data_IF_199403169539
#
_entry.id   IF_199403169539
#
_cell.length_a   1.000
_cell.length_b   1.000
_cell.length_c   1.000
_cell.angle_alpha   90.00
_cell.angle_beta   90.00
_cell.angle_gamma   90.00
#
_symmetry.space_group_name_H-M   'P 1'
#
loop_
_entity.id
_entity.type
_entity.pdbx_description
1 polymer ?
#
# COMPACT_ATOMS: atom_id res chain seq x y z
N UNK A 1 10.84 20.41 -13.99
CA UNK A 1 9.49 20.51 -12.91
C UNK A 1 10.19 19.59 -11.56
N UNK A 2 9.74 20.46 -10.19
CA UNK A 2 10.48 19.64 -9.03
C UNK A 2 9.69 18.89 -9.01
N UNK A 3 10.23 17.31 -8.32
CA UNK A 3 9.80 16.48 -8.31
C UNK A 3 8.92 16.04 -6.97
N UNK A 4 7.92 15.44 -7.12
CA UNK A 4 6.68 15.62 -6.06
C UNK A 4 7.71 14.86 -5.08
N UNK A 5 7.38 14.72 -3.23
CA UNK A 5 7.92 13.82 -2.18
C UNK A 5 7.02 12.28 -2.27
N UNK A 6 5.59 12.55 -2.68
CA UNK A 6 5.45 11.28 -2.68
C UNK A 6 4.78 11.44 -3.70
N UNK A 7 4.38 9.83 -4.03
CA UNK A 7 3.37 9.25 -4.92
C UNK A 7 2.43 8.10 -3.97
N UNK A 8 1.03 8.60 -4.04
CA UNK A 8 -0.32 7.58 -3.80
C UNK A 8 -0.81 7.05 -4.85
N UNK A 9 -0.60 5.41 -4.24
CA UNK A 9 -1.33 4.82 -5.48
C UNK A 9 -2.53 3.83 -4.85
N UNK A 10 -3.69 4.43 -5.80
CA UNK A 10 -5.04 3.50 -5.58
C UNK A 10 -5.23 2.33 -6.55
N UNK A 11 -4.68 1.38 -6.87
CA UNK A 11 -5.34 0.20 -7.47
C UNK A 11 -6.78 0.14 -7.12
N UNK A 12 -8.03 0.01 -8.32
CA UNK A 12 -9.83 -0.01 -8.50
C UNK A 12 -9.92 -0.64 -9.18
N UNK A 13 -11.10 -1.86 -8.15
CA UNK A 13 -11.90 -2.23 -9.70
C UNK A 13 -13.17 -2.66 -8.42
N UNK A 14 -14.57 -1.34 -9.11
CA UNK A 14 -15.69 -1.79 -8.60
C UNK A 14 -15.70 -1.59 -7.18
N UNK A 15 -14.96 -0.14 -7.02
CA UNK A 15 -15.17 0.41 -5.45
C UNK A 15 -15.48 2.05 -5.64
N UNK A 16 -17.06 2.07 -6.08
CA UNK A 16 -17.57 3.34 -6.07
C UNK A 16 -18.08 3.51 -4.23
N UNK A 17 -18.16 2.02 -3.03
CA UNK A 17 -18.76 2.73 -2.09
C UNK A 17 -17.66 2.90 -1.14
N UNK A 18 -16.29 2.89 -1.42
CA UNK A 18 -15.30 3.53 -0.47
C UNK A 18 -14.19 4.47 -1.19
N UNK A 19 -14.48 4.76 -2.14
CA UNK A 19 -13.60 5.64 -3.33
C UNK A 19 -14.04 7.48 -2.72
N UNK A 20 -14.95 7.47 -2.73
CA UNK A 20 -15.14 9.29 -2.52
C UNK A 20 -14.43 9.61 -1.06
N UNK A 21 -15.24 8.59 0.27
CA UNK A 21 -14.51 8.89 1.39
C UNK A 21 -12.85 8.63 1.78
N UNK A 22 -12.34 7.56 0.87
CA UNK A 22 -11.04 7.32 0.69
C UNK A 22 -9.81 8.77 -0.04
N UNK A 23 -10.29 8.80 -1.09
CA UNK A 23 -10.11 10.26 -2.09
C UNK A 23 -10.02 11.42 -0.98
N UNK A 24 -11.09 11.65 -0.45
CA UNK A 24 -11.79 13.22 0.12
C UNK A 24 -10.25 12.63 1.40
N UNK A 25 -10.32 11.84 2.12
CA UNK A 25 -9.37 11.51 3.31
C UNK A 25 -8.13 11.78 3.43
N UNK A 26 -7.77 11.34 1.86
CA UNK A 26 -5.94 11.55 1.42
C UNK A 26 -5.87 13.34 0.91
N UNK A 27 -6.84 13.90 0.41
CA UNK A 27 -7.27 15.32 -0.31
C UNK A 27 -6.77 16.19 1.50
N UNK A 28 -7.50 15.63 2.21
CA UNK A 28 -7.46 16.82 3.51
C UNK A 28 -6.40 16.01 4.79
N UNK A 29 -5.40 15.57 3.94
CA UNK A 29 -4.07 15.35 5.44
C UNK A 29 -3.24 16.68 5.08
N UNK A 30 -3.19 16.74 6.24
CA UNK A 30 -1.69 18.05 6.09
C UNK A 30 -0.77 17.64 5.21
N UNK A 31 -0.59 16.97 4.96
CA UNK A 31 1.22 16.41 3.72
C UNK A 31 0.29 17.04 2.93
N UNK A 32 1.11 18.06 2.15
CA UNK A 32 0.49 18.66 0.71
C UNK A 32 1.26 17.92 -0.42
N UNK A 33 2.67 17.92 -0.39
CA UNK A 33 3.60 17.83 -1.48
C UNK A 33 3.46 16.22 -1.93
N UNK A 34 2.31 15.77 -2.60
CA UNK A 34 1.90 14.51 -3.31
C UNK A 34 1.61 14.67 -4.28
N UNK A 35 1.50 13.41 -5.60
CA UNK A 35 0.43 12.60 -6.49
C UNK A 35 -0.53 11.82 -5.95
N UNK A 36 -1.23 11.70 -6.27
CA UNK A 36 -2.61 10.94 -6.16
C UNK A 36 -3.04 10.07 -7.74
N UNK A 37 -1.90 9.07 -7.45
CA UNK A 37 -2.48 7.69 -9.12
C UNK A 37 -3.16 7.24 -8.21
N UNK A 38 -4.45 7.22 -9.25
CA UNK A 38 -5.85 6.32 -9.51
C UNK A 38 -6.43 5.51 -10.60
N UNK A 39 -5.92 4.09 -10.34
CA UNK A 39 -5.72 3.44 -11.82
C UNK A 39 -7.39 2.49 -11.76
N UNK A 40 -8.44 2.81 -12.55
CA UNK A 40 -9.58 2.02 -12.09
C UNK A 40 -9.26 0.79 -13.43
N UNK A 41 -9.37 -0.40 -13.27
CA UNK A 41 -9.47 -1.83 -13.76
C UNK A 41 -10.37 -2.18 -14.85
N UNK A 42 -11.23 -1.10 -15.42
CA UNK A 42 -12.43 -1.33 -16.23
C UNK A 42 -13.35 -1.60 -15.09
N UNK A 43 -13.33 -0.99 -14.09
CA UNK A 43 -14.48 -0.86 -13.86
C UNK A 43 -16.23 -0.87 -14.33
N UNK A 44 -17.46 -1.17 -13.84
CA UNK A 44 -18.34 -1.64 -14.41
C UNK A 44 -19.46 -0.68 -13.42
N UNK A 45 -19.19 0.01 -12.33
CA UNK A 45 -19.79 0.55 -11.17
C UNK A 45 -19.30 2.27 -11.45
N UNK A 46 -19.80 3.03 -10.71
CA UNK A 46 -19.85 4.71 -10.52
C UNK A 46 -18.56 5.30 -10.28
N UNK A 47 -17.65 4.03 -9.83
CA UNK A 47 -15.99 4.40 -10.17
C UNK A 47 -14.92 5.29 -10.87
N UNK A 48 -15.16 4.86 -12.10
CA UNK A 48 -15.13 5.91 -13.08
C UNK A 48 -15.32 7.10 -13.39
N UNK A 49 -16.43 7.26 -12.68
CA UNK A 49 -17.18 8.53 -12.21
C UNK A 49 -16.79 9.36 -11.55
N UNK A 50 -16.58 8.89 -10.36
CA UNK A 50 -16.14 9.01 -9.04
C UNK A 50 -14.94 9.84 -9.18
N UNK A 51 -14.03 9.29 -10.14
CA UNK A 51 -12.82 9.68 -10.02
C UNK A 51 -12.65 10.77 -10.89
N UNK A 52 -13.33 10.84 -11.96
CA UNK A 52 -12.85 11.59 -12.79
C UNK A 52 -13.58 12.89 -12.52
N UNK A 53 -14.71 13.07 -11.45
CA UNK A 53 -14.79 14.17 -10.99
C UNK A 53 -13.91 14.83 -9.86
N UNK A 54 -13.10 14.09 -8.86
CA UNK A 54 -11.77 14.48 -8.39
C UNK A 54 -11.02 14.49 -9.07
N UNK A 55 -10.63 14.03 -9.95
CA UNK A 55 -9.35 14.45 -11.27
C UNK A 55 -9.48 15.80 -11.57
N UNK A 56 -10.97 16.02 -11.75
CA UNK A 56 -10.88 17.55 -12.46
C UNK A 56 -11.10 18.90 -11.60
N UNK A 57 -11.29 18.53 -10.22
CA UNK A 57 -11.34 19.30 -9.03
C UNK A 57 -9.87 19.64 -8.57
N UNK A 58 -8.63 18.51 -8.21
CA UNK A 58 -7.62 18.47 -8.10
C UNK A 58 -6.71 18.20 -8.92
N UNK A 59 -5.46 19.19 -9.04
CA UNK A 59 -4.55 18.76 -10.15
C UNK A 59 -3.94 18.08 -9.45
N UNK A 60 -2.92 17.55 -8.17
CA UNK A 60 -2.58 16.23 -7.91
C UNK A 60 -3.22 15.02 -7.75
N UNK A 61 -4.35 14.84 -8.41
CA UNK A 61 -4.99 13.80 -9.13
C UNK A 61 -4.52 13.15 -10.33
N UNK A 62 -3.92 12.14 -10.93
CA UNK A 62 -3.88 11.41 -11.91
C UNK A 62 -4.92 10.29 -12.20
N UNK A 63 -5.76 10.22 -12.73
CA UNK A 63 -6.79 9.43 -12.96
C UNK A 63 -6.40 8.39 -14.37
N UNK A 64 -6.32 7.37 -14.18
CA UNK A 64 -6.37 6.22 -15.60
C UNK A 64 -7.22 4.90 -15.57
N UNK A 65 -8.12 5.15 -16.20
CA UNK A 65 -9.26 4.11 -16.77
C UNK A 65 -9.37 3.18 -18.02
N UNK A 66 -9.11 1.71 -17.84
CA UNK A 66 -8.75 1.13 -18.29
C UNK A 66 -9.96 -0.11 -18.99
N UNK A 67 -10.27 0.08 -20.02
CA UNK A 67 -11.04 -0.84 -21.12
C UNK A 67 -11.93 -1.74 -20.69
N UNK A 68 -10.76 -2.75 -19.68
CA UNK A 68 -11.10 -4.21 -19.30
C UNK A 68 -10.07 -4.12 -18.16
N UNK A 69 -10.91 -5.35 -17.48
CA UNK A 69 -10.09 -5.75 -16.09
C UNK A 69 -8.98 -6.82 -16.78
N UNK A 70 -7.62 -6.18 -16.10
CA UNK A 70 -6.20 -6.70 -16.47
C UNK A 70 -5.49 -7.59 -15.50
N UNK A 71 -6.48 -7.67 -14.73
CA UNK A 71 -6.13 -8.21 -13.27
C UNK A 71 -5.22 -7.66 -12.09
N UNK A 72 -5.33 -7.69 -10.84
CA UNK A 72 -4.76 -6.93 -9.99
C UNK A 72 -2.96 -6.58 -9.89
N UNK A 73 -2.53 -7.30 -10.21
CA UNK A 73 -0.92 -7.46 -10.71
C UNK A 73 -0.28 -6.69 -11.11
N UNK A 74 -1.66 -6.59 -12.41
CA UNK A 74 -1.14 -5.56 -13.73
C UNK A 74 -1.21 -4.08 -13.24
N UNK A 75 -2.65 -4.19 -12.53
CA UNK A 75 -2.58 -2.38 -12.11
C UNK A 75 -2.03 -2.05 -10.61
N UNK A 76 -1.50 -3.25 -10.30
CA UNK A 76 -0.78 -2.27 -9.18
C UNK A 76 0.96 -2.14 -10.01
N UNK A 77 1.03 -2.57 -10.80
CA UNK A 77 2.48 -2.46 -11.52
C UNK A 77 2.26 -1.07 -12.76
N UNK A 78 1.26 -1.05 -13.02
CA UNK A 78 1.05 0.00 -13.43
C UNK A 78 0.83 1.56 -13.05
N UNK A 79 0.54 1.42 -11.98
CA UNK A 79 0.76 2.82 -11.29
C UNK A 79 2.06 3.00 -10.35
N UNK A 80 2.87 1.94 -9.94
CA UNK A 80 4.06 1.92 -10.32
C UNK A 80 4.93 2.18 -11.08
N UNK A 81 4.79 2.20 -12.31
CA UNK A 81 5.37 2.27 -13.57
C UNK A 81 5.08 3.97 -13.54
N UNK A 82 4.18 4.39 -13.24
CA UNK A 82 3.57 6.13 -13.59
C UNK A 82 3.98 6.54 -12.51
N UNK A 83 4.74 6.22 -11.35
CA UNK A 83 4.89 7.17 -10.37
C UNK A 83 6.19 7.78 -10.38
N UNK A 84 6.00 9.09 -10.24
CA UNK A 84 7.27 10.54 -10.15
C UNK A 84 7.76 10.72 -8.59
N UNK A 85 7.31 10.33 -7.85
CA UNK A 85 7.38 10.92 -6.53
C UNK A 85 8.94 10.33 -6.33
N UNK A 86 9.14 11.08 -4.93
CA UNK A 86 10.32 10.35 -4.50
C UNK A 86 10.34 9.64 -3.34
N UNK A 87 9.25 8.99 -2.71
CA UNK A 87 8.37 7.78 -2.67
C UNK A 87 7.30 7.60 -2.85
N UNK A 88 7.11 6.23 -2.47
CA UNK A 88 5.97 6.02 -2.93
C UNK A 88 5.31 4.61 -2.41
N UNK A 89 3.99 4.69 -2.33
CA UNK A 89 3.02 3.52 -1.61
C UNK A 89 1.66 3.47 -2.27
N UNK A 90 1.02 2.03 -2.10
CA UNK A 90 0.19 1.58 -2.23
C UNK A 90 -0.77 1.75 -1.29
N UNK A 91 -2.29 2.38 -1.46
CA UNK A 91 -3.18 2.29 -0.36
C UNK A 91 -4.54 1.71 -1.03
N UNK A 92 -5.15 0.72 -0.12
CA UNK A 92 -6.72 0.41 -0.70
C UNK A 92 -7.80 1.36 -0.48
N UNK A 93 -8.85 0.89 -1.18
CA UNK A 93 -9.82 2.14 -1.45
C UNK A 93 -10.74 1.80 0.10
N UNK A 94 -10.41 0.57 0.70
CA UNK A 94 -11.41 0.22 2.11
C UNK A 94 -10.34 0.83 3.53
N UNK A 95 -9.34 1.34 3.24
CA UNK A 95 -7.84 1.39 4.31
C UNK A 95 -8.31 2.70 4.87
N UNK A 96 -8.04 3.20 5.73
CA UNK A 96 -8.16 4.65 6.71
C UNK A 96 -6.79 4.85 6.76
N UNK A 97 -6.15 5.75 6.67
CA UNK A 97 -4.94 6.54 6.80
C UNK A 97 -5.44 7.72 7.90
N UNK A 98 -4.24 7.37 9.01
CA UNK A 98 -4.71 8.29 10.05
C UNK A 98 -3.41 9.71 9.75
N UNK A 99 -3.98 10.50 10.72
CA UNK A 99 -2.68 12.07 10.35
C UNK A 99 -1.55 12.15 10.87
N UNK A 100 -0.72 12.30 10.45
CA UNK A 100 0.55 12.46 10.42
C UNK A 100 1.38 10.99 9.90
N UNK A 101 0.74 9.72 9.11
CA UNK A 101 1.56 8.97 8.81
C UNK A 101 2.03 9.32 7.57
N UNK A 102 1.88 9.95 6.46
CA UNK A 102 2.94 10.37 5.63
C UNK A 102 4.42 11.24 5.91
N UNK A 103 3.81 11.97 7.09
CA UNK A 103 5.20 12.87 7.89
C UNK A 103 6.00 11.93 8.22
N UNK A 104 5.55 11.36 9.09
CA UNK A 104 6.49 10.49 10.34
C UNK A 104 7.10 9.08 9.24
N UNK A 105 6.31 8.55 8.46
CA UNK A 105 7.00 7.85 7.57
C UNK A 105 7.92 8.54 6.45
N UNK A 106 8.01 9.07 6.04
CA UNK A 106 8.97 10.10 4.77
C UNK A 106 10.41 10.41 5.84
N UNK A 107 10.10 11.44 7.32
CA UNK A 107 10.71 11.20 8.24
C UNK A 107 12.17 10.07 8.46
N UNK A 108 11.45 8.90 8.89
CA UNK A 108 11.98 7.94 9.17
C UNK A 108 13.05 7.57 7.81
N UNK A 109 12.21 7.69 6.59
CA UNK A 109 13.13 7.32 5.45
C UNK A 109 14.37 8.32 4.53
N UNK A 110 14.49 9.45 5.25
CA UNK A 110 15.10 10.64 5.15
C UNK A 110 16.09 10.81 6.21
N UNK A 111 15.84 10.07 7.25
CA UNK A 111 16.86 10.10 8.87
C UNK A 111 17.85 8.92 8.57
N UNK A 112 17.45 7.57 7.45
CA UNK A 112 18.14 6.44 7.58
C UNK A 112 18.25 6.10 6.12
N UNK A 113 19.45 6.48 5.26
CA UNK A 113 19.04 6.40 3.77
C UNK A 113 19.22 4.74 3.74
N UNK A 114 20.09 3.97 4.14
CA UNK A 114 19.68 2.64 4.15
C UNK A 114 18.41 1.73 4.21
N UNK A 115 17.63 2.43 4.80
CA UNK A 115 15.96 1.88 4.98
C UNK A 115 15.55 2.40 3.67
N UNK A 116 14.91 1.27 3.11
CA UNK A 116 14.06 1.48 1.61
C UNK A 116 12.29 1.36 1.97
N UNK A 117 12.21 0.81 3.25
CA UNK A 117 10.76 0.66 3.31
C UNK A 117 10.78 1.33 4.74
N UNK A 118 9.59 2.04 4.91
CA UNK A 118 8.61 2.51 6.32
C UNK A 118 7.41 2.06 6.21
N UNK A 119 7.42 1.17 7.48
CA UNK A 119 5.61 0.35 8.01
C UNK A 119 5.09 0.83 8.87
N UNK A 120 3.99 1.68 9.20
CA UNK A 120 3.27 1.65 10.51
C UNK A 120 2.59 0.35 10.56
N UNK A 121 1.79 0.32 12.35
CA UNK A 121 0.95 -0.72 12.47
C UNK A 121 -0.09 -0.93 11.90
N UNK A 122 -0.93 -1.44 12.20
CA UNK A 122 -2.14 -1.58 11.10
C UNK A 122 -3.06 -2.13 12.69
N UNK A 123 -4.07 -0.93 12.72
CA UNK A 123 -5.31 -1.75 13.64
C UNK A 123 -6.29 -1.69 12.48
N UNK A 124 -7.03 -2.54 12.93
CA UNK A 124 -7.91 -3.34 12.37
C UNK A 124 -9.48 -2.74 12.97
N UNK A 125 -10.32 -2.34 11.90
CA UNK A 125 -11.75 -2.03 12.40
C UNK A 125 -12.85 -2.49 11.75
N UNK A 126 -14.24 -2.16 12.37
CA UNK A 126 -15.22 -2.51 11.88
C UNK A 126 -15.84 -4.54 12.23
N UNK A 127 -17.00 -5.06 11.82
CA UNK A 127 -17.56 -5.76 11.82
C UNK A 127 -16.59 -7.28 12.28
N UNK A 128 -15.92 -7.08 11.69
CA UNK A 128 -14.63 -7.85 11.11
C UNK A 128 -13.40 -7.84 11.85
N UNK A 129 -12.84 -7.29 12.64
CA UNK A 129 -11.93 -6.57 13.70
C UNK A 129 -11.36 -7.75 14.54
N UNK A 130 -12.04 -9.07 14.83
CA UNK A 130 -11.28 -10.32 15.63
C UNK A 130 -11.65 -11.08 14.71
N UNK A 131 -12.01 -11.43 13.40
CA UNK A 131 -12.08 -12.24 12.40
C UNK A 131 -10.51 -12.71 12.20
N UNK A 132 -9.68 -12.10 11.50
CA UNK A 132 -8.44 -12.21 11.30
C UNK A 132 -7.37 -12.69 12.31
N UNK A 133 -7.73 -12.49 13.38
CA UNK A 133 -7.11 -12.14 14.80
C UNK A 133 -7.05 -13.81 15.07
N UNK A 134 -8.47 -14.33 15.18
CA UNK A 134 -9.40 -15.07 15.38
C UNK A 134 -9.16 -16.82 14.62
N UNK A 135 -8.95 -16.30 12.97
CA UNK A 135 -8.38 -17.04 11.85
C UNK A 135 -7.52 -17.40 11.85
N UNK A 136 -6.12 -16.48 12.03
CA UNK A 136 -4.84 -16.77 12.71
C UNK A 136 -4.24 -17.77 14.15
N UNK A 137 -4.91 -17.75 14.88
CA UNK A 137 -5.08 -18.34 15.71
C UNK A 137 -6.14 -19.94 15.77
N UNK A 138 -7.01 -20.33 14.82
CA UNK A 138 -7.91 -21.29 14.95
C UNK A 138 -7.67 -22.61 14.38
N UNK A 139 -5.97 -22.57 13.33
CA UNK A 139 -5.35 -24.00 12.97
C UNK A 139 -4.17 -23.78 13.26
N UNK A 140 -4.08 -24.90 14.65
CA UNK A 140 -2.90 -25.89 14.61
C UNK A 140 -2.07 -25.08 16.63
N UNK A 141 -2.77 -24.48 16.80
CA UNK A 141 -1.55 -23.76 17.63
C UNK A 141 -2.45 -23.18 19.39
N UNK A 142 -2.91 -24.12 19.55
CA UNK A 142 -3.57 -24.03 21.34
C UNK A 142 -2.24 -24.18 22.02
N UNK A 143 -1.35 -25.01 21.93
CA UNK A 143 -0.62 -25.70 22.72
C UNK A 143 0.82 -24.18 22.65
N UNK A 144 1.28 -24.01 21.65
CA UNK A 144 2.25 -23.01 21.66
C UNK A 144 2.06 -21.85 21.50
N UNK A 145 0.52 -21.47 22.36
CA UNK A 145 0.20 -19.82 21.94
C UNK A 145 0.97 -19.04 22.68
N UNK A 146 1.32 -19.01 24.34
CA UNK A 146 2.19 -18.15 24.73
C UNK A 146 3.44 -17.95 24.43
N UNK A 147 4.46 -18.78 23.76
CA UNK A 147 5.70 -18.29 23.45
C UNK A 147 5.40 -18.00 21.89
N UNK A 148 4.75 -18.32 21.29
CA UNK A 148 4.91 -17.69 20.12
C UNK A 148 4.17 -16.23 19.88
N UNK A 149 3.26 -15.74 20.87
CA UNK A 149 2.74 -14.67 20.66
C UNK A 149 3.68 -13.50 21.31
N UNK A 150 4.46 -14.02 21.94
CA UNK A 150 5.64 -12.78 22.46
C UNK A 150 6.87 -13.12 21.21
N UNK A 151 7.24 -14.03 20.92
CA UNK A 151 8.21 -13.78 19.32
C UNK A 151 7.38 -13.29 18.16
N UNK A 152 6.43 -13.29 18.14
CA UNK A 152 5.39 -12.34 17.10
C UNK A 152 5.10 -11.43 17.05
N UNK A 153 4.76 -10.64 18.39
CA UNK A 153 5.11 -9.27 19.20
C UNK A 153 6.52 -8.78 18.59
N UNK A 154 7.58 -9.56 19.09
CA UNK A 154 8.96 -8.70 18.78
C UNK A 154 8.96 -9.24 17.18
N UNK A 155 8.26 -9.43 16.45
CA UNK A 155 8.17 -10.11 14.48
C UNK A 155 8.38 -8.20 13.95
N UNK A 156 7.74 -7.65 14.84
CA UNK A 156 7.62 -6.11 14.34
C UNK A 156 9.53 -5.35 13.81
N UNK A 157 9.74 -5.78 14.54
CA UNK A 157 11.21 -5.37 14.75
C UNK A 157 12.42 -6.45 13.99
N UNK A 158 11.98 -7.19 13.43
CA UNK A 158 13.12 -8.21 12.57
C UNK A 158 13.76 -7.56 11.88
N UNK A 159 15.32 -7.45 12.14
CA UNK A 159 16.59 -7.24 10.99
C UNK A 159 16.46 -8.34 10.08
N UNK A 160 15.98 -9.00 9.09
CA UNK A 160 15.73 -9.74 8.59
C UNK A 160 17.04 -9.53 7.59
N UNK A 161 18.11 -10.16 8.08
CA UNK A 161 19.75 -10.56 7.24
C UNK A 161 19.40 -10.62 5.62
N UNK A 162 19.70 -10.56 4.81
CA UNK A 162 20.37 -10.45 3.28
C UNK A 162 20.14 -8.83 2.87
N UNK A 163 19.69 -9.53 1.20
CA UNK A 163 19.57 -8.21 -0.03
C UNK A 163 18.35 -7.75 0.59
N UNK A 164 17.78 -6.73 0.20
CA UNK A 164 16.53 -6.03 0.24
C UNK A 164 15.56 -7.14 -0.47
N UNK A 165 16.31 -7.63 -1.85
CA UNK A 165 15.21 -8.86 -2.74
C UNK A 165 15.13 -9.83 -1.42
N UNK A 166 15.70 -10.48 -0.65
CA UNK A 166 15.11 -11.20 -0.21
C UNK A 166 14.67 -11.31 0.99
N UNK A 167 14.42 -10.12 1.36
CA UNK A 167 13.56 -9.73 2.73
C UNK A 167 12.39 -9.38 2.07
N UNK A 168 12.33 -8.88 1.10
CA UNK A 168 10.98 -8.55 0.39
C UNK A 168 9.85 -9.85 0.08
N UNK A 169 10.74 -10.87 -0.69
CA UNK A 169 10.17 -11.94 -0.63
C UNK A 169 10.01 -12.46 0.06
N UNK A 170 10.73 -12.70 1.62
CA UNK A 170 10.46 -13.51 2.45
C UNK A 170 8.86 -12.47 3.21
N UNK A 171 9.25 -11.47 3.44
CA UNK A 171 7.77 -10.91 3.38
C UNK A 171 6.22 -11.03 2.75
N UNK A 172 6.46 -11.06 1.42
CA UNK A 172 5.38 -11.75 0.28
C UNK A 172 4.71 -12.96 0.95
N UNK A 173 6.07 -13.76 1.57
CA UNK A 173 5.74 -15.30 1.36
C UNK A 173 4.99 -16.00 2.42
N UNK A 174 4.79 -14.60 3.68
CA UNK A 174 4.33 -14.96 4.69
C UNK A 174 2.54 -14.27 4.76
N UNK A 175 2.36 -15.57 4.74
CA UNK A 175 0.68 -15.61 5.01
C UNK A 175 0.40 -14.79 6.22
N UNK A 176 -0.47 -13.97 5.40
CA UNK A 176 -1.02 -12.55 6.68
C UNK A 176 0.01 -11.60 7.31
N UNK A 177 0.79 -11.17 6.71
CA UNK A 177 1.60 -10.06 7.12
C UNK A 177 1.70 -8.41 5.84
N UNK A 178 0.60 -8.88 5.39
CA UNK A 178 0.62 -7.62 4.14
C UNK A 178 0.73 -6.22 4.48
N UNK A 179 1.44 -5.95 5.91
CA UNK A 179 1.33 -4.61 6.39
C UNK A 179 1.62 -4.12 5.42
N UNK A 180 3.14 -4.89 4.70
CA UNK A 180 4.58 -4.32 4.36
C UNK A 180 3.98 -3.83 2.77
N UNK A 181 3.06 -4.49 2.56
CA UNK A 181 2.95 -4.27 1.39
C UNK A 181 2.27 -2.84 0.94
N UNK A 182 1.98 -2.41 1.69
CA UNK A 182 1.25 -0.83 2.67
C UNK A 182 1.74 -0.11 2.59
N UNK A 183 3.19 -0.12 2.94
CA UNK A 183 4.46 0.35 3.77
C UNK A 183 4.72 1.82 2.86
N UNK A 184 5.78 2.55 2.86
CA UNK A 184 6.40 3.57 2.30
C UNK A 184 7.55 3.35 1.72
N UNK A 185 7.78 3.46 0.33
CA UNK A 185 9.10 2.62 -0.11
C UNK A 185 9.88 4.14 -0.73
N UNK A 186 10.98 3.87 -0.75
CA UNK A 186 11.79 4.78 -1.96
C UNK A 186 11.51 4.69 -3.34
N UNK A 187 10.83 5.34 -4.24
CA UNK A 187 10.18 4.91 -5.55
C UNK A 187 11.28 3.84 -6.37
N UNK A 188 12.52 4.27 -6.84
CA UNK A 188 12.96 4.10 -7.75
C UNK A 188 13.89 2.38 -7.09
N UNK A 189 13.82 2.30 -5.95
CA UNK A 189 14.44 1.11 -5.25
C UNK A 189 13.61 0.25 -5.51
N UNK A 190 11.95 0.19 -5.22
CA UNK A 190 10.92 -0.33 -5.64
C UNK A 190 11.07 -0.74 -6.70
N UNK A 191 11.03 0.27 -7.75
CA UNK A 191 10.82 -0.18 -9.12
C UNK A 191 12.08 -1.58 -9.85
N UNK A 192 13.26 -1.26 -9.13
CA UNK A 192 13.95 -1.85 -9.56
C UNK A 192 13.81 -3.56 -8.84
N UNK A 193 13.23 -3.95 -7.91
CA UNK A 193 12.64 -4.93 -6.97
C UNK A 193 11.51 -5.54 -7.73
N UNK A 194 10.89 -4.62 -8.12
CA UNK A 194 9.20 -5.37 -8.60
C UNK A 194 9.42 -6.02 -9.93
N UNK A 195 10.45 -4.96 -10.62
CA UNK A 195 10.63 -5.41 -12.38
C UNK A 195 11.01 -6.84 -12.32
N UNK A 196 11.59 -7.37 -11.06
CA UNK A 196 12.14 -8.89 -11.24
C UNK A 196 11.37 -10.11 -10.69
N UNK A 197 10.23 -9.79 -10.07
CA UNK A 197 9.32 -10.54 -9.27
C UNK A 197 8.05 -10.27 -10.46
N UNK A 198 7.82 -9.59 -11.32
CA UNK A 198 6.61 -9.85 -12.16
C UNK A 198 6.93 -11.04 -13.33
N UNK A 199 7.79 -11.99 -13.14
CA UNK A 199 8.27 -12.89 -14.15
C UNK A 199 7.43 -14.11 -13.29
N UNK A 200 6.39 -13.64 -12.58
CA UNK A 200 5.66 -14.97 -12.07
C UNK A 200 4.55 -15.20 -12.96
N UNK A 201 4.89 -15.25 -13.95
CA UNK A 201 3.87 -16.03 -15.00
C UNK A 201 3.92 -17.49 -15.16
N UNK A 202 3.47 -18.42 -14.33
CA UNK A 202 3.20 -19.67 -14.47
C UNK A 202 2.90 -20.70 -13.52
#
# INVERSE_FOLDING_TARGET
KKQVKLTIGIPTYNGEQFLKEKITSILNQDFTDFELIISDNGSTDATKEICSNFAIKDKRIRFFSHKKNLGAVWNFDFILKKACGEYFMWTAVDDKILPGFYEKNIEILEKNSNVVCSASQVKYFGKNRNYWVERSTRGYFKALKKKMVKRFQNLQNYPVSGTFQSKFRYYLKLRGHHHMFYGMYRTEQLKKIWLLDVNFTE
#
